data_IF_833210450396
#
_entry.id   IF_833210450396
#
_cell.length_a   1.000
_cell.length_b   1.000
_cell.length_c   1.000
_cell.angle_alpha   90.00
_cell.angle_beta   90.00
_cell.angle_gamma   90.00
#
_symmetry.space_group_name_H-M   'P 1'
#
loop_
_entity.id
_entity.type
_entity.pdbx_description
1 polymer ?
#
# COMPACT_ATOMS: atom_id res chain seq x y z
N UNK A 1 28.97 -24.98 -49.48
CA UNK A 1 28.96 -24.38 -47.92
C UNK A 1 28.02 -24.34 -47.54
N UNK A 2 27.86 -25.49 -46.74
CA UNK A 2 26.52 -25.28 -45.81
C UNK A 2 26.82 -24.21 -45.13
N UNK A 3 25.65 -22.87 -45.27
CA UNK A 3 24.78 -22.01 -43.90
C UNK A 3 24.72 -22.79 -42.40
N UNK A 4 25.34 -22.53 -41.74
CA UNK A 4 24.66 -23.00 -39.90
C UNK A 4 23.91 -21.87 -39.82
N UNK A 5 22.53 -22.22 -39.64
CA UNK A 5 21.69 -21.62 -39.11
C UNK A 5 21.91 -21.04 -37.96
N UNK A 6 21.45 -19.74 -37.40
CA UNK A 6 21.95 -18.97 -35.97
C UNK A 6 21.38 -19.64 -34.63
N UNK A 7 22.52 -20.25 -33.94
CA UNK A 7 21.60 -20.72 -32.89
C UNK A 7 21.36 -19.48 -31.91
N UNK A 8 19.90 -20.00 -31.83
CA UNK A 8 19.01 -18.45 -30.43
C UNK A 8 19.54 -19.15 -29.55
N UNK A 9 19.81 -18.28 -28.87
CA UNK A 9 20.25 -18.00 -27.03
C UNK A 9 19.04 -18.27 -26.59
N UNK A 10 18.69 -19.18 -25.67
CA UNK A 10 17.89 -19.71 -24.82
C UNK A 10 17.11 -18.31 -24.27
N UNK A 11 15.97 -18.12 -24.23
CA UNK A 11 15.28 -17.03 -23.28
C UNK A 11 15.69 -17.64 -22.28
N UNK A 12 16.13 -16.65 -21.68
CA UNK A 12 16.54 -16.80 -19.91
C UNK A 12 15.29 -17.42 -19.13
N UNK A 13 13.99 -16.86 -19.59
CA UNK A 13 12.45 -17.62 -19.05
C UNK A 13 12.62 -19.05 -19.70
N UNK A 14 12.99 -19.44 -20.46
CA UNK A 14 12.50 -21.23 -20.89
C UNK A 14 13.13 -21.82 -19.92
N UNK A 15 13.95 -21.43 -19.19
CA UNK A 15 14.56 -22.15 -17.85
C UNK A 15 13.41 -22.44 -16.80
N UNK A 16 12.68 -21.92 -16.48
CA UNK A 16 11.69 -21.55 -15.70
C UNK A 16 10.60 -22.19 -15.87
N UNK A 17 10.01 -22.70 -17.19
CA UNK A 17 9.61 -24.11 -17.35
C UNK A 17 9.68 -25.59 -17.60
N UNK A 18 10.21 -25.21 -17.28
CA UNK A 18 11.50 -27.03 -17.05
C UNK A 18 10.95 -27.63 -16.04
N UNK A 19 10.83 -27.48 -14.91
CA UNK A 19 10.81 -28.36 -13.97
C UNK A 19 9.53 -28.14 -12.88
N UNK A 20 9.02 -28.77 -12.20
CA UNK A 20 7.56 -28.21 -11.86
C UNK A 20 8.24 -27.67 -10.17
N UNK A 21 9.31 -27.90 -9.66
CA UNK A 21 9.77 -27.24 -8.86
C UNK A 21 9.89 -25.52 -9.56
N UNK A 22 10.48 -25.47 -10.48
CA UNK A 22 10.54 -23.58 -10.97
C UNK A 22 8.96 -22.84 -11.31
N UNK A 23 8.13 -23.80 -11.80
CA UNK A 23 6.63 -23.20 -11.71
C UNK A 23 5.83 -23.48 -10.46
N UNK A 24 6.32 -23.62 -9.50
CA UNK A 24 5.55 -23.67 -8.31
C UNK A 24 6.55 -22.29 -7.44
N UNK A 25 7.48 -22.06 -7.83
CA UNK A 25 8.52 -21.22 -7.32
C UNK A 25 8.08 -19.72 -7.71
N UNK A 26 8.10 -19.87 -9.34
CA UNK A 26 7.35 -18.71 -9.69
C UNK A 26 6.12 -18.30 -9.47
N UNK A 27 5.35 -19.40 -9.03
CA UNK A 27 3.71 -18.73 -9.09
C UNK A 27 3.51 -18.48 -7.32
N UNK A 28 4.89 -18.76 -6.36
CA UNK A 28 4.96 -18.14 -5.22
C UNK A 28 5.34 -16.53 -5.14
N UNK A 29 6.43 -16.48 -5.87
CA UNK A 29 6.62 -15.06 -6.23
C UNK A 29 5.42 -14.18 -6.56
N UNK A 30 4.92 -14.69 -7.74
CA UNK A 30 3.70 -13.98 -8.35
C UNK A 30 2.38 -13.83 -7.38
N UNK A 31 2.44 -14.83 -6.31
CA UNK A 31 1.10 -14.76 -5.19
C UNK A 31 1.72 -13.59 -4.54
N UNK A 32 3.02 -13.45 -3.71
CA UNK A 32 3.55 -12.66 -2.88
C UNK A 32 3.59 -11.36 -3.41
N UNK A 33 3.70 -11.09 -4.92
CA UNK A 33 4.11 -9.85 -5.33
C UNK A 33 2.59 -9.13 -5.62
N UNK A 34 1.31 -10.25 -5.71
CA UNK A 34 0.04 -9.53 -5.46
C UNK A 34 -0.55 -9.60 -4.35
N UNK A 35 -0.06 -9.78 -3.72
CA UNK A 35 -0.25 -9.27 -1.69
C UNK A 35 0.30 -7.96 -1.86
N UNK A 36 1.53 -7.90 -2.02
CA UNK A 36 2.15 -6.48 -1.74
C UNK A 36 1.61 -5.10 -2.83
N UNK A 37 1.33 -5.71 -3.89
CA UNK A 37 0.32 -4.89 -4.64
C UNK A 37 -0.73 -4.67 -4.46
N UNK A 38 -2.19 -5.59 -3.72
CA UNK A 38 -2.74 -5.37 -3.05
C UNK A 38 -2.59 -3.96 -1.62
N UNK A 39 -1.75 -4.24 -1.12
CA UNK A 39 -1.13 -3.15 0.31
C UNK A 39 -1.00 -1.89 -0.34
N UNK A 40 -0.28 -2.19 -1.13
CA UNK A 40 0.40 -1.04 -1.64
C UNK A 40 -0.90 0.21 -2.17
N UNK A 41 -1.60 -0.49 -3.19
CA UNK A 41 -2.96 0.19 -3.69
C UNK A 41 -4.13 0.45 -2.35
N UNK A 42 -4.13 -0.52 -1.74
CA UNK A 42 -4.93 -0.06 -0.49
C UNK A 42 -4.43 1.38 0.38
N UNK A 43 -3.23 1.34 0.86
CA UNK A 43 -2.32 2.15 1.44
C UNK A 43 -2.49 3.65 0.83
N UNK A 44 -2.51 3.60 -0.82
CA UNK A 44 -2.24 4.91 -1.47
C UNK A 44 -3.72 5.29 -1.63
N UNK A 45 -4.76 4.30 -1.59
CA UNK A 45 -6.11 4.89 -1.25
C UNK A 45 -6.45 5.81 0.09
N UNK A 46 -6.14 4.95 1.42
CA UNK A 46 -5.79 5.77 2.55
C UNK A 46 -5.34 6.98 2.83
N UNK A 47 -4.21 7.22 2.27
CA UNK A 47 -3.75 8.69 1.80
C UNK A 47 -4.34 9.59 1.29
N UNK A 48 -4.66 9.04 -0.34
CA UNK A 48 -5.73 10.04 -0.77
C UNK A 48 -7.21 10.46 0.12
N UNK A 49 -7.42 10.02 0.73
CA UNK A 49 -8.70 9.76 1.43
C UNK A 49 -8.37 10.93 2.65
N UNK A 50 -7.06 10.35 3.33
CA UNK A 50 -6.95 11.54 4.75
C UNK A 50 -6.33 12.61 4.15
N UNK A 51 -5.45 13.01 2.65
CA UNK A 51 -5.13 14.11 2.42
C UNK A 51 -6.32 14.55 1.78
N UNK A 52 -7.49 13.82 0.76
CA UNK A 52 -8.78 14.71 1.14
C UNK A 52 -9.56 15.56 2.63
N UNK A 53 -9.49 14.70 3.58
CA UNK A 53 -10.08 15.14 4.92
C UNK A 53 -9.13 16.26 5.22
N UNK A 54 -7.93 16.12 5.31
CA UNK A 54 -7.01 17.63 5.67
C UNK A 54 -7.26 19.07 4.81
N UNK A 55 -7.75 18.51 3.70
CA UNK A 55 -8.09 19.54 2.23
C UNK A 55 -8.55 20.46 2.57
N UNK A 56 -10.13 19.43 3.03
CA UNK A 56 -11.58 19.78 3.65
C UNK A 56 -11.44 20.52 5.00
N UNK A 57 -10.76 20.20 5.47
CA UNK A 57 -10.50 20.45 7.20
C UNK A 57 -10.18 21.98 7.03
N UNK A 58 -8.78 22.22 6.48
CA UNK A 58 -8.12 22.73 5.90
C UNK A 58 -9.08 24.48 5.17
N UNK A 59 -9.66 23.91 4.09
CA UNK A 59 -10.60 24.71 3.60
C UNK A 59 -11.98 25.57 4.74
N UNK A 60 -12.69 24.84 5.42
CA UNK A 60 -13.21 25.05 6.15
C UNK A 60 -12.98 26.04 7.31
N UNK A 61 -11.77 25.62 7.77
CA UNK A 61 -10.72 26.67 8.62
C UNK A 61 -10.55 28.15 8.11
N UNK A 62 -10.29 27.91 7.05
CA UNK A 62 -10.16 29.63 6.05
C UNK A 62 -11.12 29.93 5.68
N UNK A 63 -11.77 29.75 5.82
CA UNK A 63 -13.57 30.11 5.62
C UNK A 63 -14.08 31.00 6.82
N UNK A 64 -13.30 29.81 7.98
CA UNK A 64 -13.81 30.35 9.00
C UNK A 64 -12.99 32.00 9.87
N UNK A 65 -12.12 31.94 9.53
CA UNK A 65 -10.60 32.89 9.30
C UNK A 65 -11.00 33.86 8.54
N UNK A 66 -11.62 33.72 7.83
CA UNK A 66 -11.83 34.33 6.73
C UNK A 66 -13.06 35.77 7.30
N UNK A 67 -13.77 34.87 7.97
CA UNK A 67 -14.90 35.40 9.11
C UNK A 67 -14.95 36.11 10.19
N UNK A 68 -13.91 35.40 10.88
CA UNK A 68 -13.41 35.63 11.52
C UNK A 68 -13.20 37.94 12.28
N UNK A 69 -13.71 38.38 12.96
CA UNK A 69 -13.69 39.27 13.26
C UNK A 69 -13.10 40.51 14.69
N UNK A 70 -12.38 39.56 15.10
CA UNK A 70 -11.65 39.87 16.44
C UNK A 70 -10.99 38.81 16.91
N UNK A 71 -9.88 39.41 17.50
CA UNK A 71 -8.46 38.71 17.64
C UNK A 71 -8.85 37.24 18.97
N UNK A 72 -10.41 37.25 19.45
CA UNK A 72 -10.31 36.15 20.22
C UNK A 72 -10.99 35.06 19.49
N UNK A 73 -11.92 35.03 18.19
CA UNK A 73 -12.01 34.56 17.43
C UNK A 73 -10.87 33.60 16.69
N UNK A 74 -9.71 34.34 16.28
CA UNK A 74 -8.69 33.67 15.83
C UNK A 74 -7.67 32.40 16.85
N UNK A 75 -8.19 32.58 17.98
CA UNK A 75 -6.96 32.06 18.93
C UNK A 75 -7.70 30.71 19.19
N UNK A 76 -9.35 30.62 19.07
CA UNK A 76 -10.14 29.59 19.40
C UNK A 76 -10.52 28.83 17.86
N UNK A 77 -10.23 29.79 16.94
CA UNK A 77 -9.79 29.10 15.49
C UNK A 77 -9.06 28.31 15.44
N UNK A 78 -7.69 28.61 15.80
CA UNK A 78 -6.31 28.17 15.72
C UNK A 78 -6.34 26.86 16.85
N UNK A 79 -6.87 26.96 18.07
CA UNK A 79 -7.00 25.71 18.82
C UNK A 79 -7.82 24.69 18.31
N UNK A 80 -9.25 24.96 17.83
CA UNK A 80 -10.32 23.94 17.38
C UNK A 80 -9.36 23.30 16.13
N UNK A 81 -8.66 24.05 15.09
CA UNK A 81 -7.74 23.50 13.79
C UNK A 81 -6.55 22.71 14.36
N UNK A 82 -5.99 23.31 15.71
CA UNK A 82 -4.75 22.58 15.98
C UNK A 82 -5.11 20.49 16.06
N UNK A 83 -6.17 21.26 17.35
CA UNK A 83 -7.02 19.79 17.40
C UNK A 83 -7.66 18.85 16.69
N UNK A 84 -8.65 19.00 15.49
CA UNK A 84 -8.36 18.50 14.55
C UNK A 84 -7.50 17.62 13.46
N UNK A 85 -6.62 18.41 13.68
CA UNK A 85 -5.89 18.13 12.85
C UNK A 85 -5.01 16.67 13.34
N UNK A 86 -4.61 17.35 14.75
CA UNK A 86 -4.39 16.11 15.45
C UNK A 86 -5.34 14.88 15.73
N UNK A 87 -6.52 14.97 15.72
CA UNK A 87 -7.60 14.19 16.09
C UNK A 87 -7.78 13.06 14.38
N UNK A 88 -7.35 13.71 12.89
CA UNK A 88 -7.24 13.06 11.98
C UNK A 88 -5.75 12.60 11.84
N UNK A 89 -4.74 13.37 12.53
CA UNK A 89 -3.13 12.48 12.24
C UNK A 89 -3.87 11.09 12.90
N UNK A 90 -3.97 11.38 14.42
CA UNK A 90 -4.04 10.17 14.90
C UNK A 90 -5.10 8.72 14.52
N UNK A 91 -6.09 8.77 13.83
CA UNK A 91 -6.95 7.77 13.03
C UNK A 91 -6.64 7.18 12.10
N UNK A 92 -5.90 8.38 10.98
CA UNK A 92 -4.87 7.76 9.95
C UNK A 92 -3.81 6.99 10.58
N UNK A 93 -3.11 7.00 11.61
CA UNK A 93 -1.89 6.10 12.09
C UNK A 93 -2.56 5.36 12.78
N UNK A 94 -4.13 5.21 12.87
CA UNK A 94 -4.66 3.66 13.99
C UNK A 94 -4.83 3.08 12.60
N UNK A 95 -5.63 3.80 11.38
CA UNK A 95 -6.08 2.79 10.47
C UNK A 95 -4.71 2.20 9.63
N UNK A 96 -3.57 3.08 9.73
CA UNK A 96 -2.19 2.54 8.44
C UNK A 96 -1.78 0.84 9.41
N UNK A 97 -1.59 1.01 10.99
CA UNK A 97 -1.52 0.30 11.61
C UNK A 97 -2.20 -1.38 11.67
N UNK A 98 -3.85 -1.03 11.78
CA UNK A 98 -4.38 -1.90 11.48
C UNK A 98 -4.45 -2.81 9.62
N UNK A 99 -4.62 -2.07 8.57
CA UNK A 99 -4.11 -2.55 7.85
C UNK A 99 -2.28 -3.24 7.38
N UNK A 100 -1.34 -2.67 8.61
CA UNK A 100 -0.04 -3.30 8.42
C UNK A 100 -0.07 -4.65 9.57
N UNK A 101 -1.06 -4.53 10.37
CA UNK A 101 -1.61 -6.32 11.20
C UNK A 101 -1.82 -7.01 9.81
N UNK A 102 -3.34 -6.38 8.89
CA UNK A 102 -3.89 -7.23 8.05
C UNK A 102 -3.04 -8.17 7.23
N UNK A 103 -2.06 -6.92 6.65
CA UNK A 103 -1.39 -7.53 5.31
C UNK A 103 -0.29 -8.59 6.17
N UNK A 104 0.35 -8.20 7.63
CA UNK A 104 1.15 -9.20 7.97
C UNK A 104 0.48 -10.49 8.38
N UNK A 105 -1.04 -10.28 8.53
CA UNK A 105 -1.73 -11.97 8.41
C UNK A 105 -1.76 -12.65 7.51
N UNK A 106 -2.27 -11.60 6.30
CA UNK A 106 -2.34 -11.95 4.92
C UNK A 106 -0.59 -12.75 4.74
N UNK A 107 0.43 -12.48 4.98
CA UNK A 107 1.59 -12.80 4.61
C UNK A 107 1.99 -14.54 5.61
N UNK A 108 1.81 -14.34 6.28
CA UNK A 108 1.87 -15.01 7.75
C UNK A 108 0.83 -16.90 6.79
N UNK A 109 -0.26 -16.26 7.02
CA UNK A 109 -0.89 -17.20 6.08
C UNK A 109 -0.41 -17.82 4.64
N UNK A 110 -0.24 -16.84 4.17
CA UNK A 110 0.72 -17.33 2.68
C UNK A 110 1.85 -18.09 2.94
N UNK A 111 2.71 -17.30 3.90
CA UNK A 111 3.49 -18.65 4.25
C UNK A 111 3.51 -19.78 4.60
N UNK A 112 2.65 -20.14 5.50
CA UNK A 112 2.30 -21.06 6.23
C UNK A 112 1.68 -22.16 5.02
N UNK A 113 0.56 -21.38 3.91
CA UNK A 113 0.48 -22.37 2.53
C UNK A 113 1.23 -22.91 1.95
N UNK A 114 2.74 -21.86 2.03
CA UNK A 114 3.73 -22.08 0.84
C UNK A 114 4.83 -23.71 1.53
N UNK A 115 4.73 -23.86 2.82
CA UNK A 115 5.30 -24.79 3.74
C UNK A 115 4.95 -25.84 3.50
N UNK A 116 3.55 -25.82 3.59
CA UNK A 116 2.36 -26.66 3.55
C UNK A 116 2.56 -27.93 1.73
N UNK A 117 2.81 -26.83 1.20
CA UNK A 117 2.39 -27.14 -0.06
C UNK A 117 4.22 -27.68 -0.54
N UNK A 118 5.55 -27.64 -0.37
CA UNK A 118 6.48 -27.87 -0.04
C UNK A 118 6.93 -29.32 0.21
N UNK A 119 5.90 -29.39 1.80
CA UNK A 119 6.32 -30.91 1.86
C UNK A 119 5.45 -31.73 1.60
N UNK A 120 4.48 -31.79 1.04
CA UNK A 120 3.72 -32.59 0.49
C UNK A 120 4.61 -33.14 -1.05
#
# INVERSE_FOLDING_TARGET
>A
MARKTPQTQPNPWDFFGQSELSKTVFNQFFELGSLNAKMAESLTTRHIEAANQMMETTLKQMEKLNAAKQPADFFQLQGELGKTQSDISAEMAQQMFEQMLEYSSEVNHWAEDQIEKIHK
#
